data_IF_751080141358
#
_entry.id   IF_751080141358
#
_cell.length_a   1.000
_cell.length_b   1.000
_cell.length_c   1.000
_cell.angle_alpha   90.00
_cell.angle_beta   90.00
_cell.angle_gamma   90.00
#
_symmetry.space_group_name_H-M   'P 1'
#
loop_
_entity.id
_entity.type
_entity.pdbx_description
1 polymer ?
#
# COMPACT_ATOMS: atom_id res chain seq x y z
N UNK A 1 2.60 11.37 -16.89
CA UNK A 1 3.09 10.29 -16.24
C UNK A 1 2.59 10.45 -14.93
N UNK A 2 2.21 8.83 -14.30
CA UNK A 2 0.84 8.31 -13.42
C UNK A 2 2.03 7.90 -12.52
N UNK A 3 2.17 8.51 -11.62
CA UNK A 3 2.79 7.67 -10.43
C UNK A 3 1.77 7.38 -9.64
N UNK A 4 1.91 6.25 -9.58
CA UNK A 4 1.30 5.59 -8.20
C UNK A 4 1.82 4.54 -7.71
N UNK A 5 1.20 3.60 -6.52
CA UNK A 5 1.68 2.59 -5.36
C UNK A 5 0.55 1.69 -5.45
N UNK A 6 1.34 0.27 -5.61
CA UNK A 6 0.87 -0.91 -6.08
C UNK A 6 0.52 -1.42 -4.29
N UNK A 7 -0.16 -1.74 -3.52
CA UNK A 7 -0.63 -2.83 -2.56
C UNK A 7 -0.78 -4.17 -2.74
N UNK A 8 0.33 -5.04 -2.43
CA UNK A 8 -0.59 -6.56 -2.40
C UNK A 8 -0.82 -7.03 -1.15
N UNK A 9 -1.98 -6.84 -0.79
CA UNK A 9 -2.74 -7.05 0.15
C UNK A 9 -2.52 -8.61 1.05
N UNK A 10 -2.01 -9.78 0.31
CA UNK A 10 -1.74 -10.80 0.66
C UNK A 10 0.20 -11.13 0.95
N UNK A 11 0.82 -10.15 0.48
CA UNK A 11 2.10 -9.93 0.99
C UNK A 11 2.41 -9.20 2.59
N UNK A 12 1.29 -8.27 2.11
CA UNK A 12 1.49 -7.57 3.29
C UNK A 12 1.26 -7.77 5.21
N UNK A 13 2.15 -7.77 6.05
CA UNK A 13 2.17 -8.55 7.12
C UNK A 13 1.96 -7.57 8.41
N UNK A 14 1.49 -6.15 8.03
CA UNK A 14 0.62 -5.22 8.86
C UNK A 14 2.07 -4.76 10.16
N UNK A 15 3.91 -4.83 9.60
CA UNK A 15 4.46 -4.42 10.27
C UNK A 15 4.39 -2.86 10.92
N UNK A 16 3.88 -1.93 9.95
CA UNK A 16 4.02 -0.77 10.10
C UNK A 16 5.75 -0.29 9.64
N UNK A 17 6.48 -0.92 9.04
CA UNK A 17 7.66 -0.24 8.54
C UNK A 17 7.45 0.46 7.51
N UNK A 18 6.60 0.86 6.54
CA UNK A 18 6.27 1.60 5.86
C UNK A 18 5.77 3.10 6.38
N UNK A 19 4.89 2.86 7.20
CA UNK A 19 4.45 3.95 7.95
C UNK A 19 5.43 4.67 8.93
N UNK A 20 6.69 3.94 9.09
CA UNK A 20 7.43 4.53 10.26
C UNK A 20 8.67 5.26 9.13
N UNK A 21 8.74 4.52 7.99
CA UNK A 21 10.05 4.65 7.28
C UNK A 21 9.64 6.35 6.82
N UNK A 22 8.26 6.49 6.18
CA UNK A 22 7.68 7.90 5.73
C UNK A 22 7.43 8.79 7.11
N UNK A 23 7.23 8.67 8.39
CA UNK A 23 7.09 9.41 9.29
C UNK A 23 8.82 9.58 9.80
N UNK A 24 9.75 8.87 9.35
CA UNK A 24 11.08 9.42 10.02
C UNK A 24 11.64 9.89 8.93
N UNK A 25 11.76 9.66 7.07
CA UNK A 25 12.02 10.37 6.44
C UNK A 25 11.25 11.69 6.09
N UNK A 26 10.54 12.00 6.55
CA UNK A 26 9.29 13.36 5.99
C UNK A 26 9.45 14.71 7.44
N UNK A 27 10.17 13.93 8.97
CA UNK A 27 10.35 14.33 9.90
C UNK A 27 9.07 14.79 10.23
N UNK A 28 8.35 13.63 10.46
CA UNK A 28 6.57 14.19 10.98
C UNK A 28 6.59 13.93 12.45
N UNK A 29 5.52 15.02 12.76
CA UNK A 29 5.14 14.68 14.38
C UNK A 29 4.77 13.82 15.17
N UNK A 30 4.83 12.97 16.13
CA UNK A 30 4.67 12.00 17.06
C UNK A 30 3.63 11.57 16.76
N UNK A 31 2.38 12.76 16.27
CA UNK A 31 1.03 12.80 16.35
C UNK A 31 0.56 12.22 14.82
N UNK A 32 1.36 12.77 14.17
CA UNK A 32 1.18 13.23 12.10
C UNK A 32 1.54 11.53 11.24
N UNK A 33 0.61 11.06 10.37
CA UNK A 33 0.75 9.97 10.09
C UNK A 33 0.65 10.53 8.50
N UNK A 34 1.10 10.42 7.32
CA UNK A 34 0.80 10.44 6.24
C UNK A 34 0.23 9.14 5.27
N UNK A 35 0.72 8.15 6.32
CA UNK A 35 0.40 6.46 6.09
C UNK A 35 0.08 5.92 6.80
N UNK A 36 -0.89 5.42 7.18
CA UNK A 36 -1.26 4.14 8.20
C UNK A 36 -1.86 2.76 7.56
N UNK A 37 -1.24 1.57 8.93
CA UNK A 37 -1.82 0.67 8.30
C UNK A 37 -2.95 0.04 9.00
N UNK A 38 -4.03 -0.04 8.51
CA UNK A 38 -5.25 -0.89 8.90
C UNK A 38 -5.40 -2.21 8.96
N UNK A 39 -5.88 -2.72 10.13
CA UNK A 39 -6.19 -4.22 10.17
C UNK A 39 -7.15 -4.39 9.57
N UNK A 40 -7.82 -5.96 8.58
CA UNK A 40 -8.93 -5.94 7.91
C UNK A 40 -8.86 -7.31 8.72
N UNK A 41 -10.32 -7.52 9.06
CA UNK A 41 -10.70 -8.88 9.78
C UNK A 41 -12.09 -9.34 9.46
N UNK A 42 -13.35 -9.62 10.74
CA UNK A 42 -14.43 -9.45 10.51
C UNK A 42 -15.46 -8.57 10.41
N UNK A 43 -14.69 -7.13 10.99
CA UNK A 43 -15.58 -5.63 11.44
C UNK A 43 -15.97 -5.74 13.06
N UNK A 44 -15.21 -6.56 13.49
CA UNK A 44 -15.89 -6.12 15.04
C UNK A 44 -14.81 -5.74 15.60
N UNK A 45 -13.97 -5.69 14.76
CA UNK A 45 -13.00 -4.33 16.15
C UNK A 45 -11.79 -4.79 15.66
N UNK A 46 -10.49 -3.84 15.62
CA UNK A 46 -9.17 -3.84 15.57
C UNK A 46 -8.95 -5.43 15.74
N UNK A 47 -7.66 -5.32 15.18
CA UNK A 47 -6.46 -6.98 15.52
C UNK A 47 -7.30 -8.11 15.49
N UNK A 48 -8.25 -8.42 15.10
CA UNK A 48 -9.35 -9.28 14.94
C UNK A 48 -9.26 -10.25 13.86
N UNK A 49 -9.24 -11.30 14.02
CA UNK A 49 -9.64 -12.30 12.47
C UNK A 49 -10.44 -12.38 12.29
N UNK A 50 -10.55 -12.29 10.70
CA UNK A 50 -12.13 -12.98 10.15
C UNK A 50 -12.17 -14.33 10.41
N UNK A 51 -13.25 -14.94 10.08
CA UNK A 51 -13.53 -16.24 9.51
C UNK A 51 -14.03 -17.24 11.15
N UNK A 52 -13.46 -18.07 10.69
CA UNK A 52 -14.29 -19.32 11.83
C UNK A 52 -13.39 -20.27 11.80
N UNK A 53 -12.70 -20.66 13.40
CA UNK A 53 -11.80 -21.29 13.09
C UNK A 53 -12.17 -23.04 12.75
N UNK A 54 -11.33 -23.65 11.97
CA UNK A 54 -10.29 -23.47 11.84
C UNK A 54 -9.76 -22.47 10.28
N UNK A 55 -10.59 -21.99 10.02
CA UNK A 55 -10.15 -20.92 8.35
C UNK A 55 -9.81 -19.64 9.02
N UNK A 56 -9.36 -19.52 9.96
CA UNK A 56 -9.43 -17.95 10.22
C UNK A 56 -8.17 -16.86 9.34
N UNK A 57 -8.46 -15.70 9.27
CA UNK A 57 -7.10 -15.00 8.56
C UNK A 57 -7.30 -13.55 8.83
N UNK A 58 -6.48 -12.91 8.85
CA UNK A 58 -6.19 -11.61 9.01
C UNK A 58 -5.46 -10.67 7.33
N UNK A 59 -6.19 -9.63 7.23
CA UNK A 59 -5.05 -9.11 5.95
C UNK A 59 -4.98 -7.74 6.53
N UNK A 60 -4.20 -7.16 6.24
CA UNK A 60 -3.42 -5.52 6.44
C UNK A 60 -3.88 -4.73 5.40
N UNK A 61 -4.03 -3.50 5.84
CA UNK A 61 -4.03 -2.16 4.40
C UNK A 61 -3.39 -1.33 4.69
N UNK A 62 -2.58 -0.83 4.30
CA UNK A 62 -1.31 0.41 4.18
C UNK A 62 -2.24 1.33 3.69
N UNK A 63 -3.04 2.42 4.38
CA UNK A 63 -3.70 3.63 3.53
C UNK A 63 -2.70 4.79 4.01
N UNK A 64 -3.44 5.34 2.92
CA UNK A 64 -2.52 6.99 2.25
C UNK A 64 -3.19 7.77 2.33
N UNK A 65 -3.07 8.93 2.92
CA UNK A 65 -3.79 10.01 3.62
C UNK A 65 -3.23 11.19 2.32
N UNK A 66 -4.12 12.36 1.91
CA UNK A 66 -3.98 12.98 0.86
C UNK A 66 -2.57 14.14 1.30
N UNK A 67 -1.88 13.56 2.32
CA UNK A 67 -0.97 14.63 2.46
C UNK A 67 0.36 14.03 1.89
N UNK A 68 0.03 12.63 1.43
CA UNK A 68 1.00 11.90 1.26
C UNK A 68 1.74 12.46 -0.06
N UNK A 69 2.94 12.37 -0.64
CA UNK A 69 3.40 13.10 -1.99
C UNK A 69 3.82 12.16 -2.63
N UNK A 70 3.68 10.79 -2.53
CA UNK A 70 4.60 9.59 -3.07
C UNK A 70 5.96 9.83 -3.21
N UNK A 71 6.47 10.76 -2.15
CA UNK A 71 8.14 10.79 -2.49
C UNK A 71 8.49 11.56 -3.81
N UNK A 72 7.69 12.76 -4.22
CA UNK A 72 7.91 13.05 -5.83
C UNK A 72 10.01 13.16 -5.76
N UNK A 73 9.93 13.63 -4.98
CA UNK A 73 11.77 13.98 -5.08
C UNK A 73 12.63 12.86 -5.32
N UNK A 74 12.52 11.86 -4.58
CA UNK A 74 12.91 10.77 -5.00
C UNK A 74 12.76 9.82 -6.12
N UNK A 75 11.51 10.08 -6.39
CA UNK A 75 10.87 9.54 -7.68
C UNK A 75 11.30 10.30 -8.74
N UNK A 76 11.92 11.77 -8.86
CA UNK A 76 12.81 12.65 -10.13
C UNK A 76 13.97 12.06 -10.05
N UNK A 77 14.88 11.07 -8.77
CA UNK A 77 15.99 10.96 -8.61
C UNK A 77 15.98 9.47 -8.69
N UNK A 78 14.97 8.73 -9.34
CA UNK A 78 15.23 7.72 -9.86
C UNK A 78 14.93 6.55 -8.71
N UNK A 79 14.69 6.83 -7.68
CA UNK A 79 14.84 6.34 -6.37
C UNK A 79 13.45 5.92 -6.11
N UNK A 80 12.85 4.88 -5.45
CA UNK A 80 11.75 4.29 -5.26
C UNK A 80 11.25 5.18 -3.57
N UNK A 81 9.88 5.44 -3.83
CA UNK A 81 9.72 5.67 -2.17
C UNK A 81 10.02 4.96 -1.16
N UNK A 82 9.78 6.35 0.34
CA UNK A 82 10.69 5.09 0.91
C UNK A 82 9.41 4.39 1.84
N UNK A 83 8.67 4.04 1.77
CA UNK A 83 7.37 3.01 2.24
C UNK A 83 7.72 1.69 1.49
N UNK A 84 7.87 1.99 -0.15
CA UNK A 84 8.26 0.66 -1.15
C UNK A 84 9.65 -0.08 -0.77
N UNK A 85 10.39 1.15 -0.81
CA UNK A 85 12.40 0.83 -0.76
C UNK A 85 12.31 -0.33 0.78
N UNK A 86 11.57 0.22 1.68
CA UNK A 86 11.49 -0.16 3.37
C UNK A 86 10.78 -1.39 3.50
N UNK A 87 10.02 -1.73 2.62
CA UNK A 87 8.81 -3.04 2.97
C UNK A 87 9.38 -4.04 2.92
N UNK A 88 9.80 -5.14 4.28
CA UNK A 88 10.46 -5.88 4.17
C UNK A 88 9.69 -7.39 3.50
N UNK A 89 8.49 -7.37 4.03
CA UNK A 89 7.74 -7.99 2.47
C UNK A 89 7.53 -8.29 1.31
N UNK A 90 7.70 -7.26 0.59
CA UNK A 90 7.91 -6.61 -0.82
C UNK A 90 6.59 -6.78 -1.52
N UNK A 91 5.55 -5.93 -0.15
CA UNK A 91 4.13 -5.79 -0.49
C UNK A 91 3.77 -4.60 -1.74
N UNK A 92 4.84 -3.75 -1.61
CA UNK A 92 4.80 -2.06 -2.11
C UNK A 92 5.47 -2.22 -3.65
N UNK A 93 4.76 -1.40 -4.57
CA UNK A 93 5.73 -1.45 -5.93
C UNK A 93 4.77 -0.30 -6.28
N UNK A 94 6.05 0.80 -6.95
CA UNK A 94 5.71 2.02 -7.05
C UNK A 94 5.98 2.34 -9.02
N UNK A 95 5.30 3.35 -9.53
CA UNK A 95 6.19 3.24 -10.65
C UNK A 95 4.69 4.24 -11.43
N UNK A 96 5.20 4.25 -13.08
CA UNK A 96 4.06 5.17 -13.73
C UNK A 96 3.18 3.84 -14.09
N UNK A 97 1.72 4.43 -14.35
CA UNK A 97 0.93 3.70 -14.95
C UNK A 97 0.82 3.77 -16.54
N UNK A 98 1.15 5.07 -16.84
CA UNK A 98 1.74 5.22 -18.07
C UNK A 98 2.26 4.49 -18.74
N UNK A 99 3.26 4.03 -18.22
CA UNK A 99 4.55 3.56 -18.97
C UNK A 99 4.01 1.52 -18.89
N UNK A 100 4.03 0.82 -19.88
CA UNK A 100 3.96 -0.23 -19.87
C UNK A 100 5.05 -1.72 -19.37
N UNK A 101 6.06 -0.77 -19.28
CA UNK A 101 7.60 -1.72 -19.08
C UNK A 101 7.43 -1.36 -17.12
N UNK A 102 6.84 -0.38 -16.50
CA UNK A 102 7.07 0.60 -15.60
C UNK A 102 6.87 -0.99 -14.50
N UNK A 103 7.67 -1.05 -13.40
CA UNK A 103 7.42 -2.24 -12.78
C UNK A 103 6.21 -2.05 -11.82
N UNK A 104 4.95 -1.30 -11.50
CA UNK A 104 4.27 -1.38 -11.30
C UNK A 104 2.90 -1.82 -12.39
N UNK A 105 3.13 -1.14 -13.71
CA UNK A 105 2.47 -2.15 -14.60
C UNK A 105 2.53 -3.58 -14.70
N UNK A 106 3.87 -4.16 -14.94
CA UNK A 106 4.08 -5.28 -15.05
C UNK A 106 3.89 -6.12 -13.60
N UNK A 107 3.84 -5.84 -12.68
CA UNK A 107 3.46 -6.23 -11.83
C UNK A 107 1.86 -6.61 -11.53
N UNK A 108 1.22 -5.57 -11.86
CA UNK A 108 -0.84 -5.46 -11.99
C UNK A 108 -0.50 -6.42 -13.24
N UNK A 109 -0.29 -6.51 -14.19
CA UNK A 109 -0.38 -7.63 -14.86
C UNK A 109 -0.19 -9.13 -14.74
N UNK A 110 0.76 -9.14 -14.31
CA UNK A 110 1.34 -10.44 -13.15
C UNK A 110 0.18 -10.72 -12.10
N UNK A 111 0.34 -9.92 -11.39
CA UNK A 111 -1.16 -10.57 -10.37
C UNK A 111 -2.60 -10.65 -10.65
N UNK A 112 -3.08 -10.33 -11.94
CA UNK A 112 -4.36 -10.35 -12.69
C UNK A 112 -4.07 -11.66 -13.33
N UNK A 113 -2.91 -12.41 -13.50
CA UNK A 113 -3.18 -13.34 -14.12
C UNK A 113 -3.29 -14.40 -13.25
N UNK A 114 -2.71 -14.41 -11.86
CA UNK A 114 -2.61 -15.14 -10.67
C UNK A 114 -4.25 -14.88 -9.96
N UNK A 115 -5.06 -13.96 -11.21
CA UNK A 115 -6.23 -14.22 -10.09
C UNK A 115 -6.88 -13.41 -9.42
N UNK A 116 -5.77 -12.05 -9.39
CA UNK A 116 -5.78 -10.51 -8.03
C UNK A 116 -7.10 -10.08 -8.72
N UNK A 117 -7.35 -9.51 -7.69
CA UNK A 117 -8.22 -8.28 -8.07
C UNK A 117 -7.88 -6.86 -7.69
N UNK A 118 -7.75 -5.52 -8.59
CA UNK A 118 -7.28 -4.49 -8.40
C UNK A 118 -8.07 -3.52 -8.30
N UNK A 119 -8.10 -2.91 -7.14
CA UNK A 119 -9.14 -1.80 -7.03
C UNK A 119 -8.37 -0.64 -6.18
N UNK A 120 -8.82 0.32 -6.15
CA UNK A 120 -8.72 1.67 -5.47
C UNK A 120 -9.71 1.77 -4.24
N UNK A 121 -9.58 2.24 -3.35
CA UNK A 121 -10.62 2.90 -2.20
C UNK A 121 -11.60 3.92 -3.02
N UNK A 122 -12.62 4.46 -2.03
CA UNK A 122 -13.65 5.18 -2.82
C UNK A 122 -12.90 6.32 -2.62
N UNK A 123 -13.02 7.36 -3.50
CA UNK A 123 -12.58 9.24 -3.34
C UNK A 123 -13.21 9.36 -1.89
N UNK A 124 -12.66 9.67 -1.37
CA UNK A 124 -12.85 10.51 -0.33
C UNK A 124 -12.11 11.75 0.14
N UNK A 125 -12.26 13.16 0.49
CA UNK A 125 -11.05 13.90 0.88
C UNK A 125 -10.01 13.65 1.62
N UNK A 126 -10.00 12.71 1.93
CA UNK A 126 -8.87 12.20 3.21
C UNK A 126 -7.93 11.36 2.53
N UNK A 127 -8.00 10.71 1.66
CA UNK A 127 -7.36 8.99 0.94
C UNK A 127 -6.64 9.90 -0.63
N UNK A 128 -5.44 9.62 -0.53
CA UNK A 128 -4.37 9.67 -1.94
C UNK A 128 -5.23 8.57 -2.85
N UNK A 129 -5.19 9.53 -4.33
CA UNK A 129 -5.35 9.41 -5.27
C UNK A 129 -3.72 8.39 -6.25
N UNK A 130 -4.32 7.20 -6.43
CA UNK A 130 -3.21 6.49 -7.28
C UNK A 130 -3.06 5.60 -6.40
N UNK A 131 -3.63 5.00 -5.62
CA UNK A 131 -3.08 3.86 -4.25
C UNK A 131 -3.76 2.80 -4.88
N UNK A 132 -3.28 1.79 -5.31
CA UNK A 132 -4.34 0.70 -5.96
C UNK A 132 -3.80 -0.62 -4.82
N UNK A 133 -4.72 -1.53 -4.45
CA UNK A 133 -5.05 -2.78 -3.92
C UNK A 133 -4.85 -4.07 -4.69
N UNK A 134 -4.37 -5.07 -4.51
CA UNK A 134 -4.32 -6.60 -5.06
C UNK A 134 -4.75 -7.25 -3.74
N UNK A 135 -6.03 -7.93 -4.03
CA UNK A 135 -6.11 -9.26 -3.22
C UNK A 135 -7.25 -10.11 -3.68
N UNK A 136 -7.06 -11.17 -3.21
CA UNK A 136 -7.90 -12.56 -4.01
C UNK A 136 -9.37 -12.42 -3.45
N UNK A 137 -9.42 -11.73 -2.16
CA UNK A 137 -10.91 -11.93 -1.40
C UNK A 137 -11.57 -10.54 -1.99
#
# INVERSE_FOLDING_TARGET
MKQAILVNMKRCTGCWTCAMACKVAHELEADEWWQIVRTLGNGAGFDEPGGVYPDCYMEWMPTYTTKCIQCADRIKEGLKPYCVYNCPAMALTSGDLDDPESDISTRIADLKDKGFHIFQLPAWEQTRKNIYYANKR
#
